data_IF_253138009039
#
_entry.id   IF_253138009039
#
_cell.length_a   1.000
_cell.length_b   1.000
_cell.length_c   1.000
_cell.angle_alpha   90.00
_cell.angle_beta   90.00
_cell.angle_gamma   90.00
#
_symmetry.space_group_name_H-M   'P 1'
#
loop_
_entity.id
_entity.type
_entity.pdbx_description
1 polymer ?
#
# COMPACT_ATOMS: atom_id res chain seq x y z
N UNK A 1 62.24 16.17 -30.52
CA UNK A 1 61.87 15.17 -29.84
C UNK A 1 60.91 14.81 -29.56
N UNK A 2 59.90 13.72 -29.78
CA UNK A 2 58.70 13.33 -29.82
C UNK A 2 58.99 12.44 -28.38
N UNK A 3 57.15 12.39 -27.29
CA UNK A 3 57.18 11.40 -26.32
C UNK A 3 55.63 11.67 -26.30
N UNK A 4 55.22 10.25 -27.20
CA UNK A 4 53.94 9.12 -26.59
C UNK A 4 53.83 9.17 -25.66
N UNK A 5 52.33 9.33 -25.11
CA UNK A 5 51.90 8.98 -23.97
C UNK A 5 50.31 7.89 -24.63
N UNK A 6 50.50 7.29 -24.64
CA UNK A 6 49.50 5.74 -24.73
C UNK A 6 48.50 6.37 -23.24
N UNK A 7 47.25 6.63 -23.50
CA UNK A 7 45.74 6.23 -22.65
C UNK A 7 45.87 4.86 -22.63
N UNK A 8 45.27 4.45 -20.81
CA UNK A 8 45.10 2.95 -20.77
C UNK A 8 43.41 3.11 -21.23
N UNK A 9 42.94 1.60 -22.15
CA UNK A 9 41.90 1.18 -21.83
C UNK A 9 41.27 0.35 -21.15
N UNK A 10 39.80 1.38 -21.60
CA UNK A 10 38.25 0.63 -20.74
C UNK A 10 38.25 -0.48 -20.64
N UNK A 11 38.57 -1.28 -19.88
CA UNK A 11 38.49 -2.54 -19.80
C UNK A 11 38.63 -3.50 -18.59
N UNK A 12 37.90 -3.16 -17.25
CA UNK A 12 38.05 -3.86 -15.91
C UNK A 12 37.62 -3.40 -15.07
N UNK A 13 35.73 -3.68 -15.38
CA UNK A 13 35.09 -3.02 -14.24
C UNK A 13 33.62 -3.53 -14.35
N UNK A 14 33.18 -4.75 -14.88
CA UNK A 14 32.45 -5.63 -14.36
C UNK A 14 32.57 -7.17 -13.89
N UNK A 15 33.10 -7.08 -12.59
CA UNK A 15 33.02 -8.58 -11.50
C UNK A 15 33.44 -8.49 -10.24
N UNK A 16 32.35 -7.22 -9.64
CA UNK A 16 32.29 -7.21 -8.27
C UNK A 16 31.05 -6.86 -7.71
N UNK A 17 30.12 -7.48 -8.04
CA UNK A 17 28.57 -7.57 -7.46
C UNK A 17 27.61 -8.70 -7.17
N UNK A 18 28.52 -9.62 -7.04
CA UNK A 18 27.70 -11.26 -6.63
C UNK A 18 28.07 -11.64 -5.48
N UNK A 19 28.90 -10.84 -4.28
CA UNK A 19 29.40 -11.44 -2.87
C UNK A 19 28.37 -10.88 -2.06
N UNK A 20 27.93 -10.03 -2.13
CA UNK A 20 26.75 -10.05 -0.44
C UNK A 20 25.73 -10.50 -0.20
N UNK A 21 25.17 -11.08 -0.96
CA UNK A 21 23.35 -11.42 -0.99
C UNK A 21 23.31 -12.95 0.03
N UNK A 22 24.57 -13.80 0.23
CA UNK A 22 24.71 -15.04 0.81
C UNK A 22 24.55 -14.54 2.22
N UNK A 23 24.97 -13.98 2.86
CA UNK A 23 25.29 -14.21 4.56
C UNK A 23 23.95 -14.12 5.38
N UNK A 24 23.12 -13.25 4.81
CA UNK A 24 22.07 -12.21 5.41
C UNK A 24 20.69 -13.48 5.66
N UNK A 25 20.96 -14.35 4.55
CA UNK A 25 19.82 -15.13 4.49
C UNK A 25 20.15 -16.70 5.73
N UNK A 26 21.04 -16.47 5.63
CA UNK A 26 21.67 -17.44 6.57
C UNK A 26 21.53 -17.50 8.11
N UNK A 27 21.68 -16.07 8.76
CA UNK A 27 21.51 -15.36 9.67
C UNK A 27 19.81 -15.18 10.27
N UNK A 28 18.96 -15.11 8.77
CA UNK A 28 17.68 -15.04 9.39
C UNK A 28 17.22 -16.13 9.76
N UNK A 29 17.75 -17.26 8.87
CA UNK A 29 16.93 -19.10 9.12
C UNK A 29 17.26 -19.53 10.56
N UNK A 30 18.66 -18.96 10.68
CA UNK A 30 19.06 -19.56 11.63
C UNK A 30 18.60 -19.24 13.21
N UNK A 31 18.50 -17.35 13.45
CA UNK A 31 17.67 -16.78 13.96
C UNK A 31 15.82 -17.02 14.55
N UNK A 32 15.68 -17.76 13.30
CA UNK A 32 14.03 -17.76 13.34
C UNK A 32 14.35 -19.12 13.44
N UNK A 33 15.35 -20.48 13.45
CA UNK A 33 14.99 -21.60 14.13
C UNK A 33 15.19 -21.60 15.78
N UNK A 34 16.08 -20.76 16.16
CA UNK A 34 16.48 -20.36 17.66
C UNK A 34 15.12 -19.80 18.43
N UNK A 35 14.55 -18.82 17.72
CA UNK A 35 12.51 -18.68 18.00
C UNK A 35 12.30 -19.54 18.04
N UNK A 36 11.79 -20.14 16.98
CA UNK A 36 10.58 -21.61 17.43
C UNK A 36 11.15 -22.31 18.58
N UNK A 37 12.26 -22.81 18.82
CA UNK A 37 12.92 -23.65 19.83
C UNK A 37 12.17 -23.13 20.84
N UNK A 38 13.32 -21.52 20.75
CA UNK A 38 12.62 -20.47 22.37
C UNK A 38 11.04 -20.39 22.82
N UNK A 39 10.72 -20.39 21.69
CA UNK A 39 9.37 -20.21 21.82
C UNK A 39 8.24 -21.94 22.10
N UNK A 40 8.94 -22.76 21.62
CA UNK A 40 8.34 -24.28 21.52
C UNK A 40 8.73 -24.27 23.41
N UNK A 41 9.63 -24.56 23.79
CA UNK A 41 9.80 -24.99 25.34
C UNK A 41 9.81 -23.72 26.22
N UNK A 42 9.08 -22.87 25.94
CA UNK A 42 8.37 -22.27 26.72
C UNK A 42 6.96 -22.25 26.40
N UNK A 43 6.16 -22.65 25.54
CA UNK A 43 5.12 -23.80 25.19
C UNK A 43 4.32 -24.75 25.44
N UNK A 44 5.86 -25.32 25.71
CA UNK A 44 5.50 -26.93 25.82
C UNK A 44 4.66 -27.06 27.69
N UNK A 45 4.60 -26.05 28.57
CA UNK A 45 4.45 -26.22 29.55
C UNK A 45 2.55 -25.89 29.38
N UNK A 46 1.84 -26.23 28.42
CA UNK A 46 0.67 -25.60 28.43
C UNK A 46 0.03 -25.95 27.61
N UNK A 47 0.17 -27.41 26.62
CA UNK A 47 -0.87 -27.57 25.27
C UNK A 47 -1.90 -27.72 25.37
N UNK A 48 -2.90 -26.21 24.89
CA UNK A 48 -4.13 -26.88 24.65
C UNK A 48 -4.20 -26.99 23.16
N UNK A 49 -4.74 -27.89 22.60
CA UNK A 49 -5.26 -28.36 20.95
C UNK A 49 -5.99 -27.21 20.33
N UNK A 50 -5.02 -26.06 19.61
CA UNK A 50 -5.81 -24.99 18.79
C UNK A 50 -7.02 -25.71 18.07
N UNK A 51 -7.85 -25.04 17.99
CA UNK A 51 -9.27 -25.52 17.10
C UNK A 51 -8.33 -24.56 15.47
N UNK A 52 -8.16 -25.28 14.26
CA UNK A 52 -7.80 -24.20 13.58
C UNK A 52 -9.06 -22.76 13.06
N UNK A 53 -8.32 -22.02 12.72
CA UNK A 53 -8.94 -20.43 12.35
C UNK A 53 -9.60 -20.42 10.92
N UNK A 54 -10.85 -20.49 11.27
CA UNK A 54 -11.83 -20.21 10.26
C UNK A 54 -11.63 -19.23 9.34
N UNK A 55 -11.49 -18.84 8.27
CA UNK A 55 -10.70 -18.35 7.38
C UNK A 55 -12.35 -17.41 6.68
N UNK A 56 -12.34 -15.83 7.35
CA UNK A 56 -13.67 -15.32 6.74
C UNK A 56 -14.43 -15.07 8.02
N UNK A 57 -13.82 -15.55 9.42
CA UNK A 57 -14.49 -14.98 10.36
C UNK A 57 -14.06 -13.57 11.01
N UNK A 58 -14.89 -12.46 11.63
CA UNK A 58 -14.25 -11.41 11.76
C UNK A 58 -13.53 -11.98 13.47
N UNK A 59 -12.24 -11.20 13.63
CA UNK A 59 -11.66 -10.92 14.83
C UNK A 59 -12.22 -10.69 16.15
N UNK A 60 -12.09 -11.63 17.07
CA UNK A 60 -13.35 -11.25 18.55
C UNK A 60 -12.23 -9.76 19.26
N UNK A 61 -13.03 -8.74 19.29
CA UNK A 61 -12.21 -7.62 20.18
C UNK A 61 -12.33 -7.95 21.87
N UNK A 62 -12.23 -9.22 22.17
CA UNK A 62 -11.99 -9.39 23.19
C UNK A 62 -10.32 -9.27 23.65
N UNK A 63 -10.38 -8.64 25.28
CA UNK A 63 -8.81 -9.38 25.85
C UNK A 63 -8.15 -11.12 25.36
N UNK A 64 -6.91 -10.79 24.65
CA UNK A 64 -6.52 -11.97 24.49
C UNK A 64 -4.93 -12.90 25.45
N UNK A 65 -5.94 -13.00 26.21
CA UNK A 65 -4.71 -13.27 27.56
C UNK A 65 -4.39 -14.93 27.38
N UNK A 66 -4.95 -15.73 26.45
CA UNK A 66 -5.06 -17.61 26.36
C UNK A 66 -3.71 -17.77 25.30
N UNK A 67 -3.51 -16.49 24.40
CA UNK A 67 -2.64 -16.96 23.13
C UNK A 67 -1.43 -15.67 23.38
N UNK A 68 -0.43 -16.13 22.20
CA UNK A 68 0.67 -15.10 21.78
C UNK A 68 0.37 -13.87 21.67
N UNK A 69 0.19 -12.61 21.94
CA UNK A 69 0.15 -11.66 21.03
C UNK A 69 1.42 -10.89 20.57
N UNK A 70 1.28 -10.52 19.26
CA UNK A 70 2.11 -9.97 18.17
C UNK A 70 1.75 -8.70 17.87
N UNK A 71 2.71 -7.77 17.86
CA UNK A 71 2.55 -5.99 16.89
C UNK A 71 3.53 -6.34 15.84
N UNK A 72 3.01 -5.76 14.96
CA UNK A 72 3.90 -5.60 13.80
C UNK A 72 3.69 -4.38 13.22
N UNK A 73 5.02 -3.47 13.17
CA UNK A 73 4.76 -2.02 12.56
C UNK A 73 5.68 -2.11 11.05
N UNK A 74 5.01 -2.32 10.22
CA UNK A 74 4.86 -2.03 8.73
C UNK A 74 6.04 -1.50 8.05
N UNK A 75 7.09 -1.39 8.09
CA UNK A 75 7.70 -0.84 6.99
C UNK A 75 7.81 -0.90 5.46
N UNK A 76 8.57 -0.07 4.94
CA UNK A 76 9.01 -0.44 3.16
C UNK A 76 9.54 -1.82 2.79
N UNK A 77 10.86 -1.84 3.45
CA UNK A 77 11.96 -2.90 3.22
C UNK A 77 11.96 -3.78 4.73
N UNK A 78 11.92 -2.97 5.96
CA UNK A 78 12.12 -3.97 7.01
C UNK A 78 10.58 -3.86 8.22
N UNK A 79 10.16 -4.55 8.68
CA UNK A 79 8.96 -4.65 9.92
C UNK A 79 9.93 -4.47 11.04
N UNK A 80 8.95 -4.20 12.08
CA UNK A 80 9.52 -4.41 13.23
C UNK A 80 8.47 -5.07 13.95
N UNK A 81 8.68 -6.36 14.93
CA UNK A 81 7.57 -7.14 15.70
C UNK A 81 8.40 -7.06 16.96
N UNK A 82 7.27 -6.91 17.97
CA UNK A 82 7.33 -7.27 19.21
C UNK A 82 6.51 -8.94 19.72
N UNK A 83 6.89 -10.15 20.47
CA UNK A 83 5.83 -11.13 20.86
C UNK A 83 5.47 -10.96 21.91
N UNK A 84 4.46 -10.97 22.73
CA UNK A 84 3.99 -10.58 24.17
C UNK A 84 3.66 -12.25 24.58
N UNK A 85 4.00 -12.51 25.31
CA UNK A 85 3.89 -13.75 26.28
C UNK A 85 2.47 -14.16 26.78
N UNK A 86 2.30 -15.19 27.47
CA UNK A 86 0.24 -15.39 27.70
C UNK A 86 0.49 -14.24 29.19
N UNK A 87 1.64 -13.75 29.94
CA UNK A 87 1.49 -12.90 31.03
C UNK A 87 1.69 -11.34 30.66
N UNK A 88 1.74 -11.13 29.40
CA UNK A 88 2.36 -10.08 28.87
C UNK A 88 3.65 -9.79 29.23
N UNK A 89 4.67 -10.21 28.82
CA UNK A 89 5.78 -10.06 29.20
C UNK A 89 6.05 -10.29 27.57
N UNK A 90 7.57 -9.21 27.26
CA UNK A 90 8.15 -8.88 26.00
C UNK A 90 8.97 -10.85 25.82
N UNK A 91 8.35 -11.52 25.19
CA UNK A 91 8.99 -12.46 25.16
C UNK A 91 10.49 -12.15 23.97
N UNK A 92 10.33 -11.27 22.65
CA UNK A 92 11.20 -11.34 21.46
C UNK A 92 10.53 -10.17 21.04
N UNK A 93 11.47 -9.13 20.47
CA UNK A 93 11.40 -7.88 19.83
C UNK A 93 12.39 -8.44 18.25
N UNK A 94 12.09 -7.54 17.27
CA UNK A 94 13.00 -8.34 16.38
C UNK A 94 12.39 -7.11 14.94
N UNK A 95 13.18 -7.77 13.99
CA UNK A 95 13.03 -7.50 12.44
C UNK A 95 12.90 -8.42 11.48
N UNK A 96 11.26 -8.36 10.55
CA UNK A 96 11.77 -9.38 9.14
C UNK A 96 11.81 -8.31 8.17
N UNK A 97 12.11 -9.03 7.01
CA UNK A 97 11.65 -8.21 5.82
C UNK A 97 10.46 -8.13 5.36
N UNK A 98 9.97 -7.09 4.58
CA UNK A 98 8.65 -6.84 4.32
C UNK A 98 8.69 -7.45 2.73
N UNK A 99 8.40 -8.84 2.42
CA UNK A 99 8.47 -9.30 1.23
C UNK A 99 7.92 -10.49 1.71
N UNK A 100 6.79 -11.04 0.45
CA UNK A 100 6.06 -12.14 0.70
C UNK A 100 5.92 -13.04 1.36
N UNK A 101 7.70 -13.74 0.39
CA UNK A 101 8.15 -15.13 0.95
C UNK A 101 8.57 -14.79 2.78
N UNK A 102 9.19 -13.62 2.87
CA UNK A 102 9.74 -13.79 4.60
C UNK A 102 8.56 -13.49 5.25
N UNK A 103 7.86 -12.46 5.08
CA UNK A 103 6.32 -12.74 5.58
C UNK A 103 6.01 -14.32 6.14
N UNK A 104 5.82 -15.11 4.91
CA UNK A 104 5.13 -16.05 5.12
C UNK A 104 6.17 -17.20 5.57
N UNK A 105 7.37 -17.34 5.47
CA UNK A 105 8.09 -17.85 6.10
C UNK A 105 8.44 -17.61 7.73
N UNK A 106 8.45 -16.50 8.61
CA UNK A 106 8.08 -16.22 9.29
C UNK A 106 6.87 -16.37 10.08
N UNK A 107 5.92 -16.46 10.01
CA UNK A 107 4.54 -16.51 10.28
C UNK A 107 4.07 -17.84 10.47
N UNK A 108 4.14 -18.76 9.68
CA UNK A 108 4.35 -20.23 9.34
C UNK A 108 5.22 -20.87 10.58
N UNK A 109 6.30 -20.08 10.90
CA UNK A 109 7.11 -21.13 11.94
C UNK A 109 6.29 -20.62 13.37
N UNK A 110 5.15 -19.97 13.42
CA UNK A 110 4.90 -19.42 14.53
C UNK A 110 3.33 -20.20 15.02
N UNK A 111 3.39 -20.47 16.27
CA UNK A 111 1.94 -21.02 16.86
C UNK A 111 1.32 -20.37 16.72
N UNK A 112 -0.35 -19.97 16.10
CA UNK A 112 -1.15 -19.42 15.71
C UNK A 112 -1.27 -18.36 16.87
N UNK A 113 -1.70 -16.86 16.52
CA UNK A 113 -1.27 -16.24 17.38
C UNK A 113 -2.16 -14.84 17.24
N UNK A 114 -2.72 -13.63 17.89
CA UNK A 114 -3.29 -12.45 17.79
C UNK A 114 -2.16 -11.89 17.37
N UNK A 115 -2.43 -11.37 16.25
CA UNK A 115 -1.29 -10.37 15.34
C UNK A 115 -2.34 -8.81 14.95
N UNK A 116 -1.09 -8.14 15.12
CA UNK A 116 -1.72 -6.33 15.10
C UNK A 116 -0.82 -5.73 14.42
N UNK A 117 -1.47 -5.58 12.98
CA UNK A 117 -0.80 -4.40 12.20
C UNK A 117 -1.42 -3.08 12.42
N UNK A 118 -0.37 -2.26 11.70
CA UNK A 118 -1.27 -0.82 11.58
C UNK A 118 -1.64 -0.57 9.76
N UNK A 119 -2.70 -0.04 9.32
CA UNK A 119 -3.19 0.55 8.18
C UNK A 119 -2.01 0.73 7.69
N UNK A 120 -1.42 0.37 6.07
CA UNK A 120 -0.60 1.39 5.41
C UNK A 120 -0.67 0.44 4.12
N UNK A 121 0.50 0.35 2.97
CA UNK A 121 0.67 0.75 1.80
C UNK A 121 0.58 -1.07 2.02
N UNK A 122 1.35 -1.99 2.96
CA UNK A 122 1.30 -3.37 3.32
C UNK A 122 0.76 -3.88 3.49
N UNK A 123 -0.27 -3.17 4.84
CA UNK A 123 -1.13 -3.96 5.56
C UNK A 123 -2.22 -5.19 4.86
N UNK A 124 -2.68 -4.84 3.98
CA UNK A 124 -3.73 -5.43 3.38
C UNK A 124 -3.13 -7.08 2.84
N UNK A 125 -1.56 -6.84 1.47
CA UNK A 125 -1.36 -8.07 1.54
C UNK A 125 -0.85 -9.15 2.44
N UNK A 126 -0.18 -8.33 3.48
CA UNK A 126 0.55 -8.89 4.99
C UNK A 126 -0.60 -9.57 5.92
N UNK A 127 -1.75 -8.65 5.81
CA UNK A 127 -2.78 -9.32 6.53
C UNK A 127 -3.86 -10.96 5.83
N UNK A 128 -3.67 -10.66 4.59
CA UNK A 128 -3.84 -12.09 3.38
C UNK A 128 -2.43 -12.86 4.21
N UNK A 129 -1.42 -13.17 4.21
CA UNK A 129 -0.85 -13.69 4.37
C UNK A 129 -0.26 -14.09 5.70
N UNK A 130 -0.41 -13.70 6.40
CA UNK A 130 -0.83 -13.75 8.20
C UNK A 130 -1.57 -14.50 8.49
N UNK A 131 -3.33 -13.72 7.93
CA UNK A 131 -4.89 -15.08 7.88
C UNK A 131 -4.16 -16.05 7.23
N UNK A 132 -3.59 -16.50 6.15
CA UNK A 132 -3.25 -17.61 5.60
C UNK A 132 -2.39 -18.85 6.47
N UNK A 133 -1.57 -18.34 7.27
CA UNK A 133 -1.06 -19.11 8.19
C UNK A 133 -1.47 -19.63 9.39
N UNK A 134 -3.22 -18.88 9.62
CA UNK A 134 -4.07 -19.41 10.70
C UNK A 134 -4.00 -18.84 11.85
N UNK A 135 -3.01 -17.18 11.72
CA UNK A 135 -3.41 -16.15 13.28
C UNK A 135 -4.76 -15.62 12.60
N UNK A 136 -5.13 -14.78 13.73
CA UNK A 136 -5.97 -13.91 14.10
C UNK A 136 -5.44 -12.37 14.02
N UNK A 137 -5.91 -11.69 12.43
CA UNK A 137 -5.31 -10.50 12.28
C UNK A 137 -6.38 -9.33 12.61
N UNK A 138 -5.78 -8.42 13.30
CA UNK A 138 -6.62 -6.68 13.72
C UNK A 138 -5.44 -6.17 13.02
N UNK A 139 -6.28 -5.09 12.29
CA UNK A 139 -5.53 -4.03 11.46
C UNK A 139 -5.94 -2.69 11.88
N UNK A 140 -5.18 -2.98 12.51
CA UNK A 140 -5.13 -1.01 13.28
C UNK A 140 -5.44 0.32 12.37
N UNK A 141 -6.53 1.26 12.91
CA UNK A 141 -6.71 2.14 12.65
C UNK A 141 -6.20 3.54 13.26
N UNK A 142 -4.97 3.85 12.60
CA UNK A 142 -3.99 5.09 13.87
C UNK A 142 -4.63 6.30 13.99
N UNK A 143 -5.97 6.57 12.74
CA UNK A 143 -6.16 7.85 12.60
C UNK A 143 -7.24 7.90 13.82
N UNK A 144 -7.71 7.10 14.56
CA UNK A 144 -9.25 7.04 15.28
C UNK A 144 -8.12 6.72 16.40
N UNK A 145 -6.97 5.97 16.88
CA UNK A 145 -6.32 5.57 18.12
C UNK A 145 -6.08 7.06 18.91
N UNK A 146 -6.42 7.26 19.95
CA UNK A 146 -6.19 7.86 20.97
C UNK A 146 -4.79 7.90 21.13
N UNK A 147 -4.14 9.37 21.16
CA UNK A 147 -2.37 10.00 21.49
C UNK A 147 -1.73 9.69 20.21
N UNK A 148 -1.88 9.17 19.50
CA UNK A 148 -0.92 9.21 18.05
C UNK A 148 -0.46 10.40 17.58
N UNK A 149 -1.15 11.54 17.96
CA UNK A 149 -0.49 12.85 17.43
C UNK A 149 0.23 13.25 19.08
N UNK A 150 0.77 12.86 19.62
CA UNK A 150 1.54 13.78 20.36
C UNK A 150 2.78 13.54 21.13
N UNK A 151 3.20 11.84 20.38
CA UNK A 151 4.99 11.90 20.47
C UNK A 151 5.92 12.55 19.71
N UNK A 152 6.76 13.19 19.76
CA UNK A 152 7.60 13.58 18.92
C UNK A 152 9.01 12.63 19.01
N UNK A 153 9.27 11.63 19.56
CA UNK A 153 9.92 10.53 19.37
C UNK A 153 9.32 9.23 18.79
N UNK A 154 8.98 9.00 17.79
CA UNK A 154 8.63 7.86 17.57
C UNK A 154 9.80 6.70 17.04
N UNK A 155 9.70 5.62 17.40
CA UNK A 155 10.72 4.63 17.07
C UNK A 155 9.53 3.01 16.57
N UNK A 156 10.24 2.42 15.59
CA UNK A 156 9.33 1.56 15.34
C UNK A 156 9.28 0.51 15.96
N UNK A 157 9.84 0.57 16.70
CA UNK A 157 10.15 -1.09 17.83
C UNK A 157 9.24 -0.62 19.04
N UNK A 158 8.96 0.71 19.49
CA UNK A 158 7.99 1.32 20.42
C UNK A 158 6.39 0.86 19.61
N UNK A 159 6.32 1.60 18.35
CA UNK A 159 4.95 1.08 18.39
C UNK A 159 4.50 -0.32 17.75
N UNK A 160 4.83 -1.54 17.50
CA UNK A 160 5.41 -2.52 17.58
C UNK A 160 4.72 -3.44 18.94
N UNK A 161 5.58 -2.69 19.98
CA UNK A 161 5.40 -2.65 21.38
C UNK A 161 3.83 -2.58 21.48
N UNK A 162 3.83 -0.82 21.59
CA UNK A 162 2.09 -0.55 21.94
C UNK A 162 1.18 -1.56 21.43
N UNK A 163 1.29 -1.92 19.67
CA UNK A 163 0.10 -2.44 18.57
C UNK A 163 0.11 -4.06 19.83
N UNK A 164 1.26 -4.61 19.92
CA UNK A 164 0.95 -5.65 20.28
C UNK A 164 -0.13 -5.93 22.23
N UNK A 165 0.66 -4.34 23.05
CA UNK A 165 -0.17 -4.43 24.41
C UNK A 165 -1.86 -4.22 24.15
N UNK A 166 -1.92 -3.46 23.16
CA UNK A 166 -3.43 -2.76 22.40
C UNK A 166 -4.31 -3.84 22.42
N UNK A 167 -3.47 -4.80 21.23
CA UNK A 167 -4.10 -6.12 20.81
C UNK A 167 -4.28 -6.97 21.51
N UNK A 168 -3.87 -7.48 22.88
CA UNK A 168 -3.83 -8.24 24.22
C UNK A 168 -4.59 -7.43 24.49
N UNK A 169 -5.00 -6.27 25.54
CA UNK A 169 -5.64 -5.92 26.36
C UNK A 169 -7.31 -4.75 25.95
N UNK A 170 -6.56 -4.00 25.34
CA UNK A 170 -7.58 -3.25 24.82
C UNK A 170 -7.87 -3.63 23.49
N UNK A 171 -8.21 -4.49 22.72
CA UNK A 171 -8.36 -4.42 21.19
C UNK A 171 -9.07 -3.05 20.55
N UNK A 172 -10.37 -3.13 21.08
CA UNK A 172 -11.37 -1.63 20.76
C UNK A 172 -10.76 -0.74 20.48
N UNK A 173 -10.00 -0.06 21.37
CA UNK A 173 -8.86 1.15 20.98
C UNK A 173 -7.78 1.17 19.92
N UNK A 174 -7.93 0.14 19.54
CA UNK A 174 -7.51 -0.02 17.90
C UNK A 174 -8.15 0.26 17.20
N UNK A 175 -9.33 0.52 16.92
CA UNK A 175 -10.63 0.83 16.04
C UNK A 175 -10.30 -0.41 14.86
N UNK A 176 -10.51 -1.19 14.72
CA UNK A 176 -9.93 -2.45 14.02
C UNK A 176 -10.74 -2.23 12.70
N UNK A 177 -10.03 -2.03 11.71
CA UNK A 177 -10.92 -2.41 9.76
C UNK A 177 -10.49 -3.47 8.92
N UNK A 178 -11.43 -3.61 8.09
CA UNK A 178 -11.31 -4.97 7.30
C UNK A 178 -11.06 -4.00 6.20
N UNK A 179 -10.30 -4.76 5.50
CA UNK A 179 -9.13 -4.21 3.99
C UNK A 179 -10.31 -4.46 3.00
N UNK A 180 -10.27 -4.27 2.14
CA UNK A 180 -11.14 -4.74 0.79
C UNK A 180 -11.00 -5.79 -0.17
N UNK A 181 -11.62 -6.33 -0.49
CA UNK A 181 -11.37 -7.90 -0.93
C UNK A 181 -10.14 -7.99 -2.07
N UNK A 182 -9.40 -8.77 -2.58
CA UNK A 182 -8.44 -8.90 -3.53
C UNK A 182 -8.47 -7.90 -4.46
N UNK A 183 -9.76 -8.48 -5.35
CA UNK A 183 -10.46 -8.44 -6.30
C UNK A 183 -10.63 -6.32 -6.60
N UNK A 184 -11.23 -6.16 -5.54
CA UNK A 184 -11.67 -4.93 -5.10
C UNK A 184 -10.68 -4.02 -5.47
N UNK A 185 -9.74 -4.54 -4.59
CA UNK A 185 -8.22 -3.43 -4.56
C UNK A 185 -7.90 -3.55 -5.87
N UNK A 186 -7.52 -4.41 -7.20
CA UNK A 186 -6.97 -4.57 -8.20
C UNK A 186 -7.68 -3.28 -9.03
N UNK A 187 -8.76 -3.55 -8.86
CA UNK A 187 -10.26 -3.19 -9.99
C UNK A 187 -9.78 -1.38 -9.28
N UNK A 188 -9.54 -1.12 -8.25
CA UNK A 188 -9.30 -0.13 -7.52
C UNK A 188 -7.29 0.89 -8.04
N UNK A 189 -6.92 0.07 -8.04
CA UNK A 189 -5.58 0.46 -9.14
C UNK A 189 -5.83 1.26 -10.21
N UNK A 190 -6.93 0.42 -11.08
CA UNK A 190 -7.07 0.76 -12.10
C UNK A 190 -7.54 2.42 -12.25
N UNK A 191 -8.12 2.66 -11.11
CA UNK A 191 -8.62 3.98 -11.03
C UNK A 191 -8.19 5.00 -11.08
N UNK A 192 -6.84 4.74 -9.64
CA UNK A 192 -6.21 5.20 -9.27
C UNK A 192 -4.80 6.05 -10.36
N UNK A 193 -4.65 4.27 -11.31
CA UNK A 193 -3.77 4.90 -12.34
C UNK A 193 -4.07 5.95 -13.53
N UNK A 194 -5.54 5.66 -13.65
CA UNK A 194 -5.89 6.72 -14.54
C UNK A 194 -6.06 8.06 -13.34
N UNK A 195 -6.51 8.65 -12.82
CA UNK A 195 -6.25 9.74 -11.63
C UNK A 195 -5.14 10.42 -11.95
N UNK A 196 -3.59 9.46 -11.88
CA UNK A 196 -2.13 9.92 -11.71
C UNK A 196 -2.30 10.40 -13.17
N UNK A 197 -2.40 9.69 -14.32
CA UNK A 197 -2.26 10.12 -15.84
C UNK A 197 -3.36 11.70 -15.92
N UNK A 198 -4.38 11.36 -15.59
CA UNK A 198 -5.25 13.24 -15.56
C UNK A 198 -4.09 14.03 -14.46
N UNK A 199 -3.86 14.00 -13.38
CA UNK A 199 -2.90 14.66 -12.81
C UNK A 199 -1.90 15.19 -13.40
N UNK A 200 -0.70 14.42 -14.08
CA UNK A 200 0.69 14.67 -14.95
C UNK A 200 0.10 15.42 -15.62
N UNK A 201 -1.13 15.08 -16.69
CA UNK A 201 -1.74 15.70 -18.21
C UNK A 201 -1.68 17.10 -17.79
N UNK A 202 -2.28 17.13 -16.63
CA UNK A 202 -2.81 18.53 -16.19
C UNK A 202 -1.78 19.25 -15.60
N UNK A 203 -0.88 18.82 -15.04
CA UNK A 203 0.62 19.49 -14.28
C UNK A 203 1.07 20.13 -15.89
N UNK A 204 1.58 19.04 -16.86
CA UNK A 204 1.97 19.42 -18.22
C UNK A 204 1.14 20.65 -18.76
N UNK A 205 -0.09 20.59 -19.09
CA UNK A 205 -0.88 21.89 -19.71
C UNK A 205 -0.83 23.22 -19.04
N UNK A 206 -0.74 22.78 -17.45
CA UNK A 206 -0.69 24.19 -16.82
C UNK A 206 0.87 25.14 -16.99
N UNK A 207 1.77 23.61 -16.97
CA UNK A 207 3.17 24.27 -17.18
C UNK A 207 3.20 24.68 -18.11
N UNK A 208 2.66 24.21 -19.66
CA UNK A 208 2.71 24.47 -20.67
C UNK A 208 2.71 26.04 -21.21
N UNK A 209 1.07 25.87 -20.44
CA UNK A 209 0.46 27.48 -20.67
C UNK A 209 1.37 28.50 -19.61
N UNK A 210 1.84 28.32 -18.77
CA UNK A 210 2.20 29.71 -17.71
C UNK A 210 4.02 29.72 -18.27
N UNK A 211 4.55 28.94 -19.23
CA UNK A 211 5.88 29.48 -19.70
C UNK A 211 5.60 30.48 -21.05
N UNK A 212 4.89 29.85 -21.80
CA UNK A 212 4.16 30.71 -23.20
C UNK A 212 3.16 32.20 -22.44
N UNK A 213 2.68 31.83 -21.42
CA UNK A 213 2.57 33.03 -21.00
C UNK A 213 3.41 34.04 -20.68
N UNK A 214 4.60 33.68 -20.00
CA UNK A 214 5.82 34.56 -19.53
C UNK A 214 6.87 34.97 -20.82
N UNK A 215 6.08 34.93 -21.85
CA UNK A 215 6.59 35.39 -23.64
C UNK A 215 6.15 36.24 -23.70
N UNK A 216 4.92 36.74 -22.79
CA UNK A 216 4.03 37.75 -23.39
C UNK A 216 2.69 37.12 -24.07
N UNK A 217 3.08 35.76 -24.54
CA UNK A 217 1.46 35.07 -25.63
C UNK A 217 0.60 34.10 -24.79
N UNK A 218 -0.30 33.60 -25.30
CA UNK A 218 -1.44 33.10 -24.68
C UNK A 218 -1.61 32.30 -25.66
N UNK A 219 -1.71 30.59 -25.26
CA UNK A 219 -1.63 29.44 -26.07
C UNK A 219 -3.80 29.37 -26.42
N UNK A 220 -4.57 28.92 -27.36
CA UNK A 220 -5.52 29.25 -27.23
C UNK A 220 -6.53 28.52 -26.00
N UNK A 221 -7.45 28.72 -25.79
CA UNK A 221 -8.96 27.95 -24.76
C UNK A 221 -9.32 26.97 -25.73
N UNK A 222 -9.01 25.59 -25.06
CA UNK A 222 -9.15 24.42 -25.64
C UNK A 222 -9.41 22.83 -24.51
N UNK A 223 -10.45 22.45 -24.46
CA UNK A 223 -10.38 20.80 -23.53
C UNK A 223 -8.49 20.38 -23.36
N UNK A 224 -8.72 19.59 -22.59
CA UNK A 224 -7.37 18.67 -22.45
C UNK A 224 -7.08 17.90 -23.47
N UNK A 225 -8.24 17.17 -23.69
CA UNK A 225 -8.10 16.28 -24.79
C UNK A 225 -7.95 16.66 -26.18
N UNK A 226 -7.81 17.93 -26.85
CA UNK A 226 -7.68 18.72 -27.69
C UNK A 226 -6.12 19.70 -27.45
N UNK A 227 -5.83 19.27 -26.41
CA UNK A 227 -4.48 20.52 -26.09
C UNK A 227 -3.33 20.34 -26.87
N UNK A 228 -3.00 19.19 -27.45
CA UNK A 228 -1.77 18.32 -27.88
C UNK A 228 -1.93 18.90 -29.40
N UNK A 229 -3.22 19.28 -30.32
CA UNK A 229 -3.14 19.35 -31.33
C UNK A 229 -3.11 21.24 -31.23
N UNK A 230 -3.94 21.91 -30.28
CA UNK A 230 -4.07 22.99 -30.92
C UNK A 230 -3.02 23.75 -30.31
N UNK A 231 -2.52 23.07 -28.94
CA UNK A 231 -1.48 23.89 -28.93
C UNK A 231 -0.14 23.94 -29.73
N UNK A 232 0.03 22.75 -29.94
CA UNK A 232 1.03 22.47 -30.72
C UNK A 232 1.36 23.57 -31.94
N UNK A 233 0.41 24.01 -32.70
CA UNK A 233 0.06 24.80 -33.70
C UNK A 233 0.73 26.23 -32.99
N UNK A 234 -0.01 26.82 -31.88
CA UNK A 234 0.38 27.98 -31.41
C UNK A 234 1.44 28.14 -30.45
N UNK A 235 2.36 27.25 -30.42
CA UNK A 235 3.53 27.51 -29.88
C UNK A 235 4.35 28.64 -30.23
N UNK A 236 4.77 29.78 -29.89
CA UNK A 236 5.62 30.40 -30.81
C UNK A 236 7.04 30.14 -31.09
N UNK A 237 7.54 29.97 -32.30
CA UNK A 237 8.81 29.45 -32.50
C UNK A 237 10.09 29.46 -31.90
N UNK A 238 10.24 30.89 -31.25
CA UNK A 238 11.47 30.76 -30.13
C UNK A 238 11.24 29.81 -28.87
N UNK A 239 9.91 29.33 -28.85
CA UNK A 239 9.96 28.40 -27.68
C UNK A 239 9.59 27.02 -28.16
N UNK A 240 9.42 27.02 -29.07
CA UNK A 240 8.88 25.48 -29.54
C UNK A 240 9.99 24.20 -29.57
N UNK A 241 11.10 24.40 -30.12
CA UNK A 241 11.78 23.23 -29.43
C UNK A 241 11.61 23.02 -28.10
N UNK A 242 11.60 23.85 -26.80
CA UNK A 242 11.61 23.52 -25.38
C UNK A 242 10.09 23.19 -25.15
N UNK A 243 8.97 23.69 -26.01
CA UNK A 243 7.58 22.98 -25.12
C UNK A 243 7.01 22.32 -25.96
N UNK A 244 7.43 22.04 -27.43
CA UNK A 244 6.51 21.03 -27.71
C UNK A 244 6.67 19.43 -27.63
N UNK A 245 7.84 18.98 -26.80
CA UNK A 245 7.73 17.65 -25.99
C UNK A 245 6.79 18.33 -24.92
N UNK A 246 6.38 18.68 -24.34
CA UNK A 246 5.41 19.00 -22.96
C UNK A 246 4.59 18.83 -23.55
N UNK A 247 3.75 19.27 -25.02
CA UNK A 247 2.47 19.01 -25.66
C UNK A 247 2.90 17.50 -26.09
N UNK A 248 3.16 16.97 -26.64
CA UNK A 248 3.41 15.78 -27.38
C UNK A 248 2.90 15.03 -26.26
N UNK A 249 4.06 15.02 -25.48
CA UNK A 249 3.61 14.39 -23.84
C UNK A 249 2.30 14.16 -23.40
N UNK A 250 1.35 15.51 -23.49
CA UNK A 250 0.12 15.63 -22.83
C UNK A 250 -0.63 14.91 -23.85
N UNK A 251 -0.27 14.98 -25.01
CA UNK A 251 -1.52 13.95 -26.20
C UNK A 251 -1.10 12.32 -25.90
N UNK A 252 0.06 12.47 -25.59
CA UNK A 252 0.19 11.20 -25.28
C UNK A 252 -0.75 10.35 -24.30
N UNK A 253 -0.66 11.12 -22.85
CA UNK A 253 -1.38 11.35 -21.75
C UNK A 253 -3.06 10.64 -22.54
N UNK A 254 -3.33 12.16 -22.96
CA UNK A 254 -4.62 11.59 -22.72
C UNK A 254 -5.00 10.53 -24.00
N UNK A 255 -3.86 9.80 -24.75
CA UNK A 255 -4.76 8.46 -25.88
C UNK A 255 -4.83 7.29 -24.54
N UNK A 256 -3.56 7.41 -24.00
CA UNK A 256 -3.46 6.60 -22.04
C UNK A 256 -4.99 6.32 -21.71
N UNK A 257 -5.58 7.79 -21.58
CA UNK A 257 -6.45 8.08 -20.56
C UNK A 257 -8.06 7.34 -21.12
N UNK A 258 -8.31 7.77 -22.45
CA UNK A 258 -8.66 7.10 -23.00
C UNK A 258 -8.98 5.82 -22.87
N UNK A 259 -8.04 5.21 -23.00
CA UNK A 259 -7.93 3.75 -22.94
C UNK A 259 -7.93 3.07 -21.84
N UNK A 260 -7.87 3.69 -20.77
CA UNK A 260 -8.40 3.57 -19.27
C UNK A 260 -9.53 3.88 -18.84
N UNK A 261 -10.09 4.79 -19.57
CA UNK A 261 -11.70 5.55 -19.63
C UNK A 261 -12.39 4.30 -20.05
N UNK A 262 -12.18 3.58 -21.37
CA UNK A 262 -13.08 2.62 -22.31
C UNK A 262 -12.77 0.97 -21.21
N UNK A 263 -11.48 0.79 -20.46
CA UNK A 263 -11.41 -0.06 -19.80
C UNK A 263 -12.48 0.05 -18.45
N UNK A 264 -12.41 0.89 -17.83
CA UNK A 264 -13.77 1.02 -16.99
C UNK A 264 -14.95 1.10 -16.48
N UNK A 265 -15.28 1.34 -18.27
CA UNK A 265 -16.56 1.68 -18.66
C UNK A 265 -17.15 -0.19 -18.98
N UNK A 266 -16.54 -0.84 -19.11
CA UNK A 266 -16.24 -1.75 -19.53
C UNK A 266 -16.56 -2.93 -18.14
N UNK A 267 -15.31 -2.24 -17.38
CA UNK A 267 -15.30 -3.15 -16.15
C UNK A 267 -16.91 -2.57 -15.10
N UNK A 268 -17.03 -1.53 -15.29
CA UNK A 268 -18.38 -1.14 -14.76
C UNK A 268 -19.78 -1.64 -15.47
N UNK A 269 -20.10 -2.00 -16.54
CA UNK A 269 -21.03 -2.38 -16.88
C UNK A 269 -21.32 -3.88 -16.81
N UNK A 270 -20.13 -4.82 -16.75
CA UNK A 270 -20.29 -5.99 -17.24
C UNK A 270 -19.97 -6.43 -15.51
N UNK A 271 -18.66 -6.68 -14.83
CA UNK A 271 -18.88 -7.14 -13.41
C UNK A 271 -19.57 -6.31 -12.33
N UNK A 272 -19.62 -5.16 -12.25
CA UNK A 272 -19.88 -3.76 -11.31
C UNK A 272 -21.74 -3.26 -11.64
N UNK A 273 -22.90 -4.30 -12.18
CA UNK A 273 -23.69 -3.76 -12.63
C UNK A 273 -24.53 -2.49 -11.56
N UNK A 274 -24.42 -2.28 -10.09
CA UNK A 274 -24.73 -1.54 -9.72
C UNK A 274 -24.40 0.02 -10.09
N UNK A 275 -23.23 -0.36 -10.73
CA UNK A 275 -22.90 1.55 -11.45
C UNK A 275 -24.43 1.95 -12.22
N UNK A 276 -24.79 1.02 -12.72
CA UNK A 276 -26.13 1.13 -13.49
C UNK A 276 -27.38 2.34 -12.70
N UNK A 277 -26.98 1.63 -11.36
CA UNK A 277 -28.34 2.72 -10.68
C UNK A 277 -27.92 4.39 -10.59
N UNK A 278 -26.20 3.92 -10.02
CA UNK A 278 -26.04 5.67 -9.90
C UNK A 278 -25.86 6.36 -10.70
N UNK A 279 -25.64 5.85 -12.12
CA UNK A 279 -25.62 6.46 -13.39
C UNK A 279 -26.90 7.09 -13.99
N UNK A 280 -28.06 7.15 -13.28
CA UNK A 280 -29.30 7.57 -13.40
C UNK A 280 -29.03 9.24 -12.71
N UNK A 281 -28.74 9.09 -11.75
CA UNK A 281 -27.81 10.56 -11.08
C UNK A 281 -27.05 11.45 -12.32
N UNK A 282 -28.25 12.60 -12.23
CA UNK A 282 -27.36 13.58 -13.21
C UNK A 282 -25.79 13.74 -13.02
N UNK A 283 -24.89 13.95 -13.48
CA UNK A 283 -23.51 14.33 -13.08
C UNK A 283 -22.58 12.85 -12.94
N UNK A 284 -23.09 12.08 -12.92
CA UNK A 284 -22.52 10.69 -12.44
C UNK A 284 -22.37 9.75 -13.18
N UNK A 285 -21.16 9.79 -13.73
CA UNK A 285 -20.36 8.96 -14.82
C UNK A 285 -19.74 7.85 -14.63
N UNK A 286 -19.35 6.77 -15.48
CA UNK A 286 -18.68 5.32 -15.00
C UNK A 286 -17.80 5.32 -14.17
N UNK A 287 -16.92 6.75 -14.21
CA UNK A 287 -15.63 6.75 -13.24
C UNK A 287 -15.84 7.07 -11.46
N UNK A 288 -16.85 7.87 -11.51
CA UNK A 288 -17.62 8.26 -10.39
C UNK A 288 -18.33 6.67 -9.60
N UNK A 289 -19.20 6.31 -10.86
CA UNK A 289 -19.98 5.24 -10.09
C UNK A 289 -19.14 4.39 -9.50
N UNK A 290 -18.46 3.70 -9.99
CA UNK A 290 -17.77 2.92 -10.26
C UNK A 290 -16.30 2.99 -9.09
N UNK A 291 -16.07 4.25 -8.91
CA UNK A 291 -15.67 4.22 -7.55
C UNK A 291 -15.78 4.35 -6.17
N UNK A 292 -17.42 4.82 -6.37
CA UNK A 292 -18.36 5.14 -5.11
C UNK A 292 -18.22 3.36 -4.95
N UNK A 293 -19.11 2.37 -5.94
CA UNK A 293 -18.83 0.89 -5.74
C UNK A 293 -17.98 0.52 -5.18
N UNK A 294 -16.44 0.37 -5.74
CA UNK A 294 -15.86 0.04 -5.30
C UNK A 294 -14.85 0.89 -4.06
N UNK A 295 -15.20 1.62 -3.49
CA UNK A 295 -15.09 2.13 -2.34
C UNK A 295 -15.73 1.62 -1.32
N UNK A 296 -17.11 1.56 -1.58
CA UNK A 296 -17.91 0.69 -0.35
C UNK A 296 -17.94 -0.97 -0.25
N UNK A 297 -17.58 -1.22 -1.36
CA UNK A 297 -17.79 -2.56 -1.62
C UNK A 297 -18.59 -3.57 -0.77
N UNK A 298 -18.59 -3.43 0.48
CA UNK A 298 -20.25 -3.98 0.80
C UNK A 298 -20.69 -3.05 2.17
N UNK A 299 -22.07 -2.93 1.62
CA UNK A 299 -22.95 -1.28 2.24
C UNK A 299 -23.06 -2.34 3.70
N UNK A 300 -23.28 -3.82 3.67
CA UNK A 300 -23.31 -3.96 5.39
C UNK A 300 -22.33 -3.88 6.24
N UNK A 301 -21.21 -3.41 6.01
CA UNK A 301 -20.33 -2.70 6.57
C UNK A 301 -20.37 -1.55 7.06
N UNK A 302 -21.34 -0.59 6.85
CA UNK A 302 -21.69 0.56 7.49
C UNK A 302 -23.61 0.37 8.38
N UNK A 303 -23.32 0.88 9.91
CA UNK A 303 -24.59 0.62 10.32
C UNK A 303 -25.25 1.68 9.89
N UNK A 304 -24.88 2.93 9.44
CA UNK A 304 -26.31 3.74 8.99
C UNK A 304 -25.26 4.26 7.48
N UNK A 305 -26.27 4.83 6.50
CA UNK A 305 -25.57 5.48 5.07
C UNK A 305 -24.52 6.57 5.18
N UNK A 306 -25.35 7.69 6.29
CA UNK A 306 -24.19 8.47 6.52
C UNK A 306 -22.89 7.72 7.21
N UNK A 307 -22.47 7.02 7.47
CA UNK A 307 -21.40 5.97 7.93
C UNK A 307 -20.08 6.12 6.97
N UNK A 308 -20.63 5.83 5.68
CA UNK A 308 -19.60 6.10 4.36
C UNK A 308 -19.42 7.23 4.38
N UNK A 309 -20.23 8.49 4.85
CA UNK A 309 -19.30 9.66 4.39
C UNK A 309 -18.17 10.02 3.99
N UNK A 310 -17.41 10.18 5.52
CA UNK A 310 -16.15 9.75 6.11
C UNK A 310 -14.66 9.26 4.71
N UNK A 311 -15.47 8.54 4.26
CA UNK A 311 -14.49 7.83 3.34
C UNK A 311 -13.92 8.35 2.01
N UNK A 312 -14.70 9.50 1.89
CA UNK A 312 -14.57 10.22 0.77
C UNK A 312 -13.67 11.78 1.19
N UNK A 313 -13.14 11.64 1.95
CA UNK A 313 -12.57 12.78 2.67
C UNK A 313 -10.74 12.59 2.75
#
# INVERSE_FOLDING_TARGET
MKKNSKSPTKKEQTSKRTRSQRPVQRETKEVLAELVERLRRKLELKAMPASPGQVGQQPELRPNLDRLTMGVDLGDQWSHYCILGLEGETLIEGQLRTTQGDVAEFFQAITPARVVIEVGTHSAWVQEIIAGCGHEVLVANPRLMEGSKRRKRKSDRIDANKLARLGRVDPQSLHPMQHRGREVRQDLVLLRARDALVAARTELINTTRGLVKSLGTRLPKCSSRSFGHKAGEAIPEQAREALLPLVQLAEGLSACIEGYDRRIEELASEKYRHTKLLRQVKGVGPITALAYVLTLEKPERFAKSRDGGPIWG
#
